data_IF_656947068414
#
_entry.id   IF_656947068414
#
_cell.length_a   1.000
_cell.length_b   1.000
_cell.length_c   1.000
_cell.angle_alpha   90.00
_cell.angle_beta   90.00
_cell.angle_gamma   90.00
#
_symmetry.space_group_name_H-M   'P 1'
#
loop_
_entity.id
_entity.type
_entity.pdbx_description
1 polymer ?
#
# COMPACT_ATOMS: atom_id res chain seq x y z
N UNK A 1 14.72 5.09 8.72
CA UNK A 1 13.38 4.48 8.04
C UNK A 1 13.85 2.96 7.11
N UNK A 2 12.77 2.42 6.97
CA UNK A 2 12.84 1.04 6.69
C UNK A 2 12.81 1.58 4.89
N UNK A 3 13.23 2.09 4.50
CA UNK A 3 13.61 2.46 2.78
C UNK A 3 15.22 2.14 3.13
N UNK A 4 15.16 1.71 1.82
CA UNK A 4 17.26 1.53 1.04
C UNK A 4 17.12 2.21 -0.49
N UNK A 5 18.16 2.71 -0.78
CA UNK A 5 18.20 3.34 -1.91
C UNK A 5 19.26 2.90 -3.12
N UNK A 6 19.06 2.88 -4.26
CA UNK A 6 19.59 2.65 -5.02
C UNK A 6 19.61 3.36 -6.27
N UNK A 7 20.64 4.18 -6.71
CA UNK A 7 20.63 5.45 -7.62
C UNK A 7 19.38 6.39 -6.99
N UNK A 8 18.28 6.34 -8.24
CA UNK A 8 17.30 7.40 -8.03
C UNK A 8 16.21 6.71 -7.13
N UNK A 9 16.47 5.37 -7.47
CA UNK A 9 15.44 4.38 -7.10
C UNK A 9 14.81 4.43 -4.91
N UNK A 10 14.27 4.62 -4.25
CA UNK A 10 13.75 3.87 -2.92
C UNK A 10 13.13 2.91 -3.11
N UNK A 11 13.35 2.41 -2.11
CA UNK A 11 12.45 1.02 -1.82
C UNK A 11 12.18 0.92 -0.54
N UNK A 12 11.07 1.22 -0.33
CA UNK A 12 10.12 1.55 0.75
C UNK A 12 9.60 0.38 1.31
N UNK A 13 10.07 -0.65 2.55
CA UNK A 13 9.35 -1.81 2.90
C UNK A 13 7.30 -1.51 3.49
N UNK A 14 7.25 -2.69 3.32
CA UNK A 14 5.99 -3.37 3.47
C UNK A 14 4.88 -2.48 5.09
N UNK A 15 4.17 -1.83 4.49
CA UNK A 15 3.76 -1.09 5.47
C UNK A 15 2.29 -1.91 5.69
N UNK A 16 1.78 -2.33 6.83
CA UNK A 16 0.66 -2.82 7.65
C UNK A 16 -0.53 -1.71 7.50
N UNK A 17 -2.07 -2.48 6.99
CA UNK A 17 -2.87 -1.71 7.78
C UNK A 17 -2.85 -1.28 8.99
N UNK A 18 -3.92 0.08 9.70
CA UNK A 18 -4.51 0.70 10.92
C UNK A 18 -5.48 -0.95 10.86
N UNK A 19 -5.87 -1.44 12.09
CA UNK A 19 -6.54 -2.60 12.24
C UNK A 19 -8.07 -2.02 12.00
N UNK A 20 -8.86 -3.07 11.01
CA UNK A 20 -10.00 -2.72 10.73
C UNK A 20 -10.62 -2.98 12.50
N UNK A 21 -11.85 -2.03 12.37
CA UNK A 21 -12.49 -1.65 13.58
C UNK A 21 -13.96 -3.22 13.50
N UNK A 22 -13.69 -3.39 14.88
CA UNK A 22 -14.40 -5.11 14.88
C UNK A 22 -13.95 -5.92 14.21
N UNK A 23 -12.50 -5.99 13.39
CA UNK A 23 -12.16 -7.57 12.79
C UNK A 23 -11.03 -7.75 14.17
N UNK A 24 -10.92 -9.41 13.91
CA UNK A 24 -10.22 -9.96 14.96
C UNK A 24 -8.86 -10.57 14.00
N UNK A 25 -7.50 -10.67 14.53
CA UNK A 25 -6.44 -10.71 13.98
C UNK A 25 -6.46 -11.73 13.07
N UNK A 26 -7.34 -12.58 12.66
CA UNK A 26 -7.67 -14.10 11.84
C UNK A 26 -8.59 -13.35 10.41
N UNK A 27 -9.55 -12.47 10.69
CA UNK A 27 -10.26 -11.47 9.63
C UNK A 27 -9.78 -11.24 8.33
N UNK A 28 -9.89 -11.57 7.43
CA UNK A 28 -9.87 -11.89 6.06
C UNK A 28 -10.63 -11.48 4.78
N UNK A 29 -10.62 -10.86 3.80
CA UNK A 29 -11.33 -10.68 2.59
C UNK A 29 -11.73 -12.42 2.21
N UNK A 30 -12.98 -12.05 1.51
CA UNK A 30 -13.56 -13.23 1.35
C UNK A 30 -14.44 -14.39 2.48
N UNK A 31 -13.75 -13.65 4.08
CA UNK A 31 -14.90 -14.22 4.87
C UNK A 31 -15.18 -13.02 5.94
N UNK A 32 -14.76 -12.36 6.53
CA UNK A 32 -15.46 -11.56 7.77
C UNK A 32 -15.22 -10.21 7.41
N UNK A 33 -14.13 -9.78 6.43
CA UNK A 33 -14.05 -8.93 5.67
C UNK A 33 -14.46 -8.44 4.34
N UNK A 34 -15.06 -7.10 4.54
CA UNK A 34 -15.63 -6.79 2.99
C UNK A 34 -14.69 -5.70 1.96
N UNK A 35 -14.89 -5.86 0.45
CA UNK A 35 -14.09 -5.73 -0.18
C UNK A 35 -13.52 -3.81 0.20
N UNK A 36 -14.75 -3.25 0.65
CA UNK A 36 -15.10 -1.68 1.29
C UNK A 36 -14.01 -1.41 2.60
N UNK A 37 -13.78 -2.32 3.47
CA UNK A 37 -13.15 -2.17 4.50
C UNK A 37 -11.74 -2.49 4.27
N UNK A 38 -11.37 -3.50 2.93
CA UNK A 38 -10.11 -4.08 2.81
C UNK A 38 -9.70 -2.79 1.75
N UNK A 39 -10.34 -2.05 0.91
CA UNK A 39 -10.03 -0.74 0.31
C UNK A 39 -9.50 0.63 1.15
N UNK A 40 -10.51 0.81 2.28
CA UNK A 40 -10.00 1.19 3.52
C UNK A 40 -8.83 1.00 4.12
N UNK A 41 -8.52 -0.45 4.43
CA UNK A 41 -7.16 -1.00 4.73
C UNK A 41 -5.83 -0.48 4.01
N UNK A 42 -6.05 -0.94 2.98
CA UNK A 42 -5.46 -0.29 1.35
C UNK A 42 -4.68 0.90 1.63
N UNK A 43 -6.08 1.49 1.65
CA UNK A 43 -5.38 3.05 1.66
C UNK A 43 -4.62 3.54 2.93
N UNK A 44 -5.10 3.16 4.07
CA UNK A 44 -4.64 3.18 5.43
C UNK A 44 -2.88 2.92 5.24
N UNK A 45 -2.68 1.91 4.52
CA UNK A 45 -1.30 0.94 4.19
C UNK A 45 -0.63 1.61 3.63
N UNK A 46 -1.28 2.16 2.33
CA UNK A 46 -0.78 3.23 1.39
C UNK A 46 -0.27 4.59 2.09
N UNK A 47 -1.14 5.19 3.22
CA UNK A 47 -1.01 6.65 4.11
C UNK A 47 0.33 6.34 4.66
N UNK A 48 0.75 4.84 5.22
CA UNK A 48 1.73 4.84 5.79
C UNK A 48 2.94 4.93 5.00
N UNK A 49 2.76 4.05 3.47
CA UNK A 49 4.17 4.31 2.23
C UNK A 49 4.34 5.94 2.08
N UNK A 50 3.03 6.92 1.94
CA UNK A 50 3.50 8.23 1.70
C UNK A 50 3.88 8.96 3.09
N UNK A 51 3.60 8.80 3.85
CA UNK A 51 4.30 8.73 5.09
C UNK A 51 5.84 8.85 5.22
N UNK A 52 6.47 7.24 4.66
CA UNK A 52 7.79 7.60 4.41
C UNK A 52 8.00 8.02 3.43
N UNK A 53 7.23 8.75 1.94
CA UNK A 53 7.97 8.87 0.88
C UNK A 53 8.24 10.68 1.19
N UNK A 54 7.08 11.18 2.33
CA UNK A 54 7.26 12.72 2.71
C UNK A 54 8.53 12.82 3.42
N UNK A 55 8.59 11.79 4.53
CA UNK A 55 10.14 11.60 5.52
C UNK A 55 11.25 11.71 4.20
N UNK A 56 11.54 11.15 3.17
CA UNK A 56 12.34 10.88 2.27
C UNK A 56 12.78 11.98 1.74
N UNK A 57 11.68 12.79 1.34
CA UNK A 57 11.68 14.12 0.50
C UNK A 57 12.08 15.31 1.42
N UNK A 58 11.91 15.02 2.79
CA UNK A 58 11.53 16.18 3.53
C UNK A 58 10.73 17.25 3.64
N UNK A 59 9.53 16.64 3.07
CA UNK A 59 8.23 17.36 2.94
C UNK A 59 8.34 17.78 1.29
N UNK A 60 9.39 18.32 0.77
CA UNK A 60 9.25 18.88 -0.49
C UNK A 60 8.84 17.24 -1.74
N UNK A 61 7.25 17.41 -1.88
CA UNK A 61 6.56 16.39 -2.82
C UNK A 61 7.00 16.55 -4.55
N UNK A 62 7.96 17.75 -4.25
CA UNK A 62 8.49 17.83 -5.65
C UNK A 62 9.64 16.90 -6.25
N UNK A 63 10.20 16.80 -5.34
CA UNK A 63 11.70 15.69 -5.18
C UNK A 63 11.18 14.02 -5.65
N UNK A 64 9.89 13.67 -5.76
CA UNK A 64 9.05 12.86 -6.19
C UNK A 64 9.05 12.33 -8.02
N UNK A 65 9.65 11.96 -8.70
CA UNK A 65 9.55 12.25 -9.84
C UNK A 65 8.56 11.05 -10.43
N UNK A 66 8.09 9.69 -9.46
CA UNK A 66 7.47 9.14 -10.09
C UNK A 66 7.39 7.52 -9.14
N UNK A 67 6.49 7.38 -8.09
CA UNK A 67 6.16 5.86 -8.03
C UNK A 67 5.89 4.78 -8.97
N UNK A 68 7.12 4.02 -9.05
CA UNK A 68 7.22 3.11 -9.85
C UNK A 68 6.25 2.16 -9.58
N UNK A 69 6.15 1.66 -8.61
CA UNK A 69 5.16 0.36 -8.73
C UNK A 69 4.99 0.84 -7.06
N UNK A 70 3.66 0.19 -7.24
CA UNK A 70 3.25 -0.51 -5.68
C UNK A 70 2.86 -1.73 -5.64
N UNK A 71 3.22 -2.35 -4.68
CA UNK A 71 2.91 -3.41 -4.37
C UNK A 71 1.89 -3.86 -2.82
N UNK A 72 0.65 -4.55 -3.36
CA UNK A 72 -0.32 -4.72 -2.97
C UNK A 72 -0.84 -6.46 -2.23
N UNK A 73 -0.65 -7.01 -1.16
CA UNK A 73 -0.85 -7.82 -0.41
C UNK A 73 -1.69 -7.66 0.21
N UNK A 74 -2.96 -8.55 0.15
CA UNK A 74 -4.44 -9.11 0.68
C UNK A 74 -4.62 -10.00 1.73
N UNK A 75 -4.49 -9.62 2.79
CA UNK A 75 -4.99 -11.49 3.35
C UNK A 75 -6.66 -11.63 3.55
N UNK A 76 -6.80 -12.97 2.82
CA UNK A 76 -7.45 -13.41 1.82
C UNK A 76 -8.13 -14.80 2.08
N UNK A 77 -9.41 -15.41 1.85
CA UNK A 77 -9.54 -16.95 1.64
C UNK A 77 -9.12 -17.27 -0.04
N UNK A 78 -8.47 -17.93 -0.28
CA UNK A 78 -8.33 -19.31 -1.64
C UNK A 78 -9.20 -18.80 -2.42
N UNK A 79 -10.53 -18.46 -2.21
CA UNK A 79 -11.30 -18.29 -3.56
C UNK A 79 -11.78 -16.55 -3.28
N UNK A 80 -11.29 -15.53 -2.67
CA UNK A 80 -11.69 -14.39 -3.15
C UNK A 80 -10.65 -14.13 -4.34
N UNK A 81 -11.32 -13.46 -5.11
CA UNK A 81 -10.62 -13.09 -6.84
C UNK A 81 -11.25 -11.23 -6.43
N UNK A 82 -10.99 -10.26 -5.78
CA UNK A 82 -11.30 -9.35 -5.94
C UNK A 82 -9.75 -7.87 -5.07
N UNK A 83 -9.04 -8.90 -5.29
CA UNK A 83 -7.79 -8.10 -4.48
C UNK A 83 -7.47 -6.65 -5.30
N UNK A 84 -7.57 -7.05 -6.92
CA UNK A 84 -7.16 -5.73 -8.06
C UNK A 84 -8.38 -4.65 -6.95
N UNK A 85 -9.71 -4.67 -6.61
CA UNK A 85 -10.87 -3.72 -6.11
C UNK A 85 -9.94 -3.53 -4.90
N UNK A 86 -9.72 -4.40 -3.93
CA UNK A 86 -9.03 -3.77 -2.73
C UNK A 86 -7.72 -2.95 -3.09
N UNK A 87 -6.81 -3.58 -3.77
CA UNK A 87 -5.83 -2.63 -4.22
C UNK A 87 -6.18 -1.00 -4.65
N UNK A 88 -7.46 -0.58 -5.33
CA UNK A 88 -8.09 0.40 -5.64
C UNK A 88 -7.76 1.36 -4.27
N UNK A 89 -7.69 0.83 -3.60
CA UNK A 89 -8.07 2.00 -2.39
C UNK A 89 -6.44 2.32 -1.93
N UNK A 90 -5.70 1.69 -2.26
CA UNK A 90 -4.20 2.24 -2.00
C UNK A 90 -3.63 3.37 -3.52
N UNK A 91 -4.26 2.41 -4.60
CA UNK A 91 -3.91 3.45 -5.69
C UNK A 91 -4.70 5.01 -5.83
N UNK A 92 -5.93 4.80 -5.37
CA UNK A 92 -6.63 6.14 -5.74
C UNK A 92 -6.29 6.99 -4.51
N UNK A 93 -5.49 6.62 -3.53
CA UNK A 93 -4.92 7.69 -2.64
C UNK A 93 -3.68 8.07 -3.02
N UNK A 94 -2.34 7.41 -3.22
CA UNK A 94 -1.46 7.83 -4.01
C UNK A 94 -1.61 8.60 -5.47
N UNK A 95 -2.53 8.66 -6.18
CA UNK A 95 -2.89 9.06 -7.20
C UNK A 95 -3.54 10.60 -6.47
N UNK A 96 -4.20 10.68 -5.34
CA UNK A 96 -4.51 11.15 -5.27
C UNK A 96 -3.83 12.96 -4.38
N UNK A 97 -2.69 12.23 -4.15
CA UNK A 97 -1.57 12.90 -3.03
C UNK A 97 -0.77 13.39 -3.92
N UNK A 98 -0.15 12.32 -5.03
CA UNK A 98 1.32 12.86 -5.34
C UNK A 98 0.47 13.18 -7.11
N UNK A 99 -0.53 13.14 -7.80
CA UNK A 99 -1.19 13.13 -8.92
C UNK A 99 -0.51 12.60 -10.17
N UNK A 100 0.41 13.35 -11.24
CA UNK A 100 0.81 12.21 -12.02
C UNK A 100 1.66 11.67 -11.63
N UNK A 101 2.43 11.94 -10.83
CA UNK A 101 4.24 11.41 -10.01
C UNK A 101 3.45 10.23 -9.35
N UNK A 102 2.08 10.13 -8.88
CA UNK A 102 1.41 9.19 -8.25
C UNK A 102 0.91 7.79 -9.13
N UNK A 103 0.97 8.26 -10.57
CA UNK A 103 0.61 6.97 -11.14
C UNK A 103 1.70 6.14 -11.28
N UNK A 104 1.68 4.42 -10.94
CA UNK A 104 2.21 3.36 -11.00
C UNK A 104 2.19 2.40 -11.50
N UNK A 105 2.77 1.27 -11.59
CA UNK A 105 2.39 -0.08 -12.03
C UNK A 105 2.01 -0.83 -10.85
N UNK A 106 1.90 -2.05 -10.66
CA UNK A 106 0.93 -2.51 -9.87
C UNK A 106 0.55 -4.05 -9.64
N UNK A 107 0.99 -5.06 -8.48
CA UNK A 107 0.63 -6.31 -7.98
C UNK A 107 -0.12 -6.14 -6.62
N UNK A 108 -1.03 -6.97 -7.49
CA UNK A 108 -2.10 -6.98 -6.37
C UNK A 108 -2.47 -8.79 -6.03
N UNK A 109 -2.30 -9.09 -4.63
CA UNK A 109 -2.34 -10.60 -4.23
C UNK A 109 -2.92 -10.98 -3.32
N UNK A 110 -3.21 -12.25 -3.42
CA UNK A 110 -4.25 -12.67 -2.16
C UNK A 110 -2.55 -13.62 -1.64
N UNK A 111 -2.95 -13.22 0.51
CA UNK A 111 -1.68 -13.93 0.83
C UNK A 111 -2.67 -14.54 1.85
N UNK A 112 -1.86 -15.89 2.98
CA UNK A 112 -2.79 -16.19 3.67
C UNK A 112 -2.71 -15.38 5.44
N UNK A 113 -2.12 -15.08 5.85
CA UNK A 113 -1.68 -13.86 6.52
C UNK A 113 -0.84 -12.87 6.45
N UNK A 114 -1.05 -11.80 6.87
CA UNK A 114 -0.12 -10.43 7.32
C UNK A 114 0.31 -10.54 8.74
N UNK A 115 1.61 -9.55 9.35
CA UNK A 115 2.47 -9.52 10.03
C UNK A 115 0.95 -8.66 11.02
N UNK A 116 0.74 -9.53 12.33
CA UNK A 116 0.11 -8.44 13.27
C UNK A 116 -1.77 -8.55 12.89
N UNK A 117 -1.58 -9.51 12.08
CA UNK A 117 -3.14 -9.86 11.68
C UNK A 117 -3.57 -8.61 10.67
N UNK A 118 -2.76 -7.91 10.05
CA UNK A 118 -2.93 -7.06 9.07
C UNK A 118 -3.89 -7.37 8.14
N UNK A 119 -5.31 -6.71 7.61
CA UNK A 119 -5.79 -6.81 6.41
C UNK A 119 -4.88 -6.76 4.94
N UNK A 120 -4.20 -6.01 5.11
CA UNK A 120 -3.73 -5.24 4.07
C UNK A 120 -1.89 -5.02 3.80
N UNK A 121 -1.35 -4.91 3.33
CA UNK A 121 0.71 -4.26 3.57
C UNK A 121 0.34 -3.54 1.89
N UNK A 122 1.23 -2.50 1.83
CA UNK A 122 1.20 -2.17 0.98
C UNK A 122 3.09 -2.25 0.86
N UNK A 123 3.49 -2.45 0.12
CA UNK A 123 5.32 -1.73 -0.34
C UNK A 123 5.11 -0.81 -1.65
N UNK A 124 6.21 -0.27 -1.84
CA UNK A 124 6.90 0.99 -2.91
C UNK A 124 8.25 0.90 -3.44
N UNK A 125 7.96 1.35 -4.73
CA UNK A 125 9.47 1.67 -5.07
C UNK A 125 9.00 2.52 -5.88
N UNK A 126 9.79 4.13 -5.34
CA UNK A 126 9.76 5.45 -5.38
C UNK A 126 10.88 5.96 -6.42
N UNK A 127 10.94 6.43 -7.83
CA UNK A 127 11.65 7.37 -8.54
C UNK A 127 11.85 8.96 -7.94
N UNK A 128 13.26 9.39 -7.45
CA UNK A 128 13.28 10.46 -7.22
C UNK A 128 14.21 10.87 -8.22
N UNK A 129 13.75 12.33 -7.81
CA UNK A 129 14.48 13.24 -8.91
C UNK A 129 16.24 13.30 -8.39
N UNK A 130 17.20 13.87 -9.15
CA UNK A 130 18.40 13.76 -9.36
C UNK A 130 19.12 14.86 -8.50
#
# INVERSE_FOLDING_TARGET
>A
MPVTRVGNLAFISGQISPAVEGAKPSSRLGAELSVEQGQAAAAGAALAVLAQIDRLVEGDVTRVRRVARLGVFVAATPDFTQQSLVGNGASDLVVAVLGEAGRHARAAVGVASLPRGAAVEVEAIVELED
#
